data_IF_090751626878
#
_entry.id   IF_090751626878
#
_cell.length_a   1.000
_cell.length_b   1.000
_cell.length_c   1.000
_cell.angle_alpha   90.00
_cell.angle_beta   90.00
_cell.angle_gamma   90.00
#
_symmetry.space_group_name_H-M   'P 1'
#
loop_
_entity.id
_entity.type
_entity.pdbx_description
1 polymer ?
#
# COMPACT_ATOMS: atom_id res chain seq x y z
N UNK A 1 39.43 -3.31 15.79
CA UNK A 1 38.20 -3.42 14.55
C UNK A 1 37.82 -2.52 14.51
N UNK A 2 38.32 -1.07 13.43
CA UNK A 2 36.94 -0.13 13.56
C UNK A 2 35.35 -0.79 12.85
N UNK A 3 34.55 -0.55 13.87
CA UNK A 3 32.89 -0.97 13.74
C UNK A 3 32.80 -0.17 12.64
N UNK A 4 32.40 -1.34 11.29
CA UNK A 4 32.02 -0.25 10.04
C UNK A 4 30.59 0.08 10.36
N UNK A 5 30.16 1.63 10.38
CA UNK A 5 28.82 1.77 10.57
C UNK A 5 28.32 1.45 9.20
N UNK A 6 26.58 1.09 9.54
CA UNK A 6 26.06 0.58 8.10
C UNK A 6 26.14 2.00 7.37
N UNK A 7 26.43 1.43 5.89
CA UNK A 7 26.53 2.34 5.16
C UNK A 7 25.04 2.88 5.15
N UNK A 8 24.57 4.16 5.49
CA UNK A 8 23.28 4.74 5.44
C UNK A 8 23.37 5.32 3.86
N UNK A 9 22.33 4.40 3.28
CA UNK A 9 21.89 4.80 1.53
C UNK A 9 21.13 6.40 1.68
N UNK A 10 21.74 7.10 0.41
CA UNK A 10 20.97 8.39 0.46
C UNK A 10 19.33 8.33 -0.29
N UNK A 11 19.44 7.77 -1.09
CA UNK A 11 17.93 7.18 -1.51
C UNK A 11 17.56 5.99 -0.85
N UNK A 12 16.41 6.14 -1.19
CA UNK A 12 15.26 4.98 -1.07
C UNK A 12 15.85 3.90 -2.42
N UNK A 13 15.62 2.33 -2.18
CA UNK A 13 15.81 1.82 -2.84
C UNK A 13 17.10 1.81 -4.41
N UNK A 14 18.08 2.70 -3.97
CA UNK A 14 19.17 3.26 -4.88
C UNK A 14 20.08 1.81 -5.07
N UNK A 15 19.86 0.22 -4.56
CA UNK A 15 20.50 -0.86 -4.56
C UNK A 15 19.29 -1.90 -5.41
N UNK A 16 18.51 -1.27 -5.52
CA UNK A 16 17.18 -2.32 -6.22
C UNK A 16 15.97 -2.23 -4.95
N UNK A 17 15.23 -2.92 -5.90
CA UNK A 17 13.95 -3.19 -4.86
C UNK A 17 14.17 -4.30 -3.65
N UNK A 18 12.99 -4.49 -2.76
CA UNK A 18 13.10 -5.36 -2.14
C UNK A 18 11.90 -6.11 -2.04
N UNK A 19 12.66 -7.39 -1.15
CA UNK A 19 11.84 -8.59 -1.36
C UNK A 19 11.18 -8.58 -0.15
N UNK A 20 9.69 -8.15 -0.18
CA UNK A 20 8.86 -7.88 1.62
C UNK A 20 8.33 -9.31 1.52
N UNK A 21 7.21 -9.93 0.65
CA UNK A 21 7.15 -11.31 0.81
C UNK A 21 7.17 -12.34 -0.45
N UNK A 22 7.41 -13.75 -0.07
CA UNK A 22 7.85 -14.34 -1.13
C UNK A 22 6.92 -14.20 -2.81
N UNK A 23 8.13 -14.04 -3.57
CA UNK A 23 7.51 -13.35 -4.76
C UNK A 23 6.90 -11.83 -5.09
N UNK A 24 6.65 -11.53 -3.14
CA UNK A 24 6.47 -10.02 -4.14
C UNK A 24 7.53 -8.73 -3.55
N UNK A 25 7.57 -7.39 -4.47
CA UNK A 25 8.71 -6.82 -4.49
C UNK A 25 8.36 -5.49 -4.18
N UNK A 26 9.01 -4.64 -3.67
CA UNK A 26 8.87 -3.11 -3.32
C UNK A 26 9.82 -2.09 -3.68
N UNK A 27 9.68 -1.18 -4.38
CA UNK A 27 10.66 -0.58 -5.05
C UNK A 27 10.09 1.03 -5.48
N UNK A 28 11.20 1.62 -5.99
CA UNK A 28 11.18 3.34 -6.42
C UNK A 28 10.78 2.67 -8.44
N UNK A 29 10.48 3.52 -8.28
CA UNK A 29 10.21 3.81 -10.43
C UNK A 29 11.61 3.11 -10.88
N UNK A 30 13.07 3.41 -10.88
CA UNK A 30 13.97 2.74 -11.13
C UNK A 30 14.13 1.73 -11.01
N UNK A 31 13.50 1.05 -10.02
CA UNK A 31 13.43 -0.52 -9.72
C UNK A 31 12.52 -1.44 -11.02
N UNK A 32 12.11 -0.96 -11.62
CA UNK A 32 11.27 -1.44 -12.74
C UNK A 32 12.12 -2.13 -13.89
N UNK A 33 12.83 -1.59 -14.22
CA UNK A 33 14.22 -2.21 -14.83
C UNK A 33 15.06 -3.06 -14.42
N UNK A 34 15.42 -2.88 -13.22
CA UNK A 34 16.42 -3.95 -11.96
C UNK A 34 15.72 -5.59 -12.38
N UNK A 35 15.22 -6.00 -13.35
CA UNK A 35 15.10 -7.53 -13.31
C UNK A 35 16.07 -8.39 -13.21
N UNK A 36 17.62 -8.23 -13.29
CA UNK A 36 18.80 -8.77 -12.41
C UNK A 36 18.35 -9.00 -10.57
N UNK A 37 17.35 -8.34 -10.55
CA UNK A 37 17.13 -8.60 -8.76
C UNK A 37 16.10 -9.10 -8.17
N UNK A 38 15.12 -8.90 -9.41
CA UNK A 38 13.25 -9.35 -8.76
C UNK A 38 12.93 -10.19 -9.85
N UNK A 39 13.39 -10.45 -11.18
CA UNK A 39 12.82 -11.52 -12.11
C UNK A 39 13.78 -12.71 -12.28
N UNK A 40 14.84 -12.72 -11.46
CA UNK A 40 15.63 -14.22 -12.02
C UNK A 40 15.07 -15.18 -11.70
N UNK A 41 14.15 -15.66 -11.42
CA UNK A 41 13.59 -17.20 -10.35
C UNK A 41 12.12 -17.17 -11.62
N UNK A 42 12.24 -16.65 -12.36
CA UNK A 42 10.84 -16.69 -12.82
C UNK A 42 10.01 -17.44 -14.04
N UNK A 43 9.41 -18.68 -13.33
CA UNK A 43 8.72 -19.85 -14.12
C UNK A 43 8.18 -19.33 -15.50
N UNK A 44 8.47 -19.08 -16.63
CA UNK A 44 8.03 -18.84 -17.79
C UNK A 44 8.29 -17.31 -18.26
N UNK A 45 9.65 -16.57 -17.70
CA UNK A 45 9.80 -15.55 -17.99
C UNK A 45 9.05 -14.37 -18.05
N UNK A 46 8.12 -14.17 -17.31
CA UNK A 46 6.97 -13.13 -17.08
C UNK A 46 6.98 -12.68 -15.55
N UNK A 47 6.77 -11.31 -15.20
CA UNK A 47 6.63 -10.44 -14.46
C UNK A 47 5.21 -9.76 -14.66
N UNK A 48 5.25 -9.51 -13.01
CA UNK A 48 4.19 -8.56 -12.91
C UNK A 48 4.46 -6.91 -12.79
N UNK A 49 4.15 -5.81 -12.58
CA UNK A 49 4.52 -4.28 -12.02
C UNK A 49 3.17 -3.93 -11.89
N UNK A 50 3.30 -3.17 -10.68
CA UNK A 50 2.07 -2.26 -9.94
C UNK A 50 2.08 -1.40 -10.19
N UNK A 51 2.40 -0.10 -10.78
CA UNK A 51 2.23 1.13 -10.42
C UNK A 51 0.94 2.05 -10.21
N UNK A 52 1.24 2.04 -8.99
CA UNK A 52 0.02 2.71 -8.80
C UNK A 52 0.43 4.25 -8.15
N UNK A 53 1.19 4.77 -8.43
CA UNK A 53 1.34 6.16 -8.84
C UNK A 53 0.70 7.33 -9.75
N UNK A 54 -0.10 8.04 -10.13
CA UNK A 54 -0.81 8.70 -11.11
C UNK A 54 0.87 9.80 -11.64
N UNK A 55 1.21 10.05 -11.86
CA UNK A 55 2.39 11.03 -12.02
C UNK A 55 3.38 10.17 -12.79
N UNK A 56 3.80 8.80 -12.24
CA UNK A 56 4.46 8.06 -13.45
C UNK A 56 3.82 7.11 -14.39
N UNK A 57 4.47 7.55 -15.20
CA UNK A 57 4.17 6.88 -17.07
C UNK A 57 4.30 5.52 -16.90
N UNK A 58 3.73 4.82 -17.93
CA UNK A 58 3.99 3.24 -18.47
C UNK A 58 5.36 3.24 -19.07
N UNK A 59 6.62 3.15 -18.23
CA UNK A 59 7.74 2.89 -19.14
C UNK A 59 7.78 2.29 -20.21
N UNK A 60 6.82 1.28 -20.24
CA UNK A 60 6.93 0.38 -21.65
C UNK A 60 6.44 1.02 -22.72
N UNK A 61 5.50 1.89 -22.71
CA UNK A 61 5.12 2.44 -23.60
C UNK A 61 5.47 3.22 -24.56
N UNK A 62 6.17 2.93 -25.47
CA UNK A 62 6.48 3.58 -27.04
C UNK A 62 4.99 4.50 -27.32
N UNK A 63 5.01 5.75 -26.84
CA UNK A 63 3.86 6.33 -27.48
C UNK A 63 3.65 6.75 -28.87
N UNK A 64 2.50 6.96 -29.74
CA UNK A 64 3.13 7.42 -31.51
C UNK A 64 3.69 8.53 -31.05
N UNK A 65 5.19 7.78 -32.13
CA UNK A 65 6.32 9.12 -32.35
C UNK A 65 5.84 10.01 -32.91
N UNK A 66 5.93 11.09 -32.03
CA UNK A 66 5.56 12.14 -32.77
C UNK A 66 6.16 12.57 -33.90
N UNK A 67 5.58 12.30 -35.30
CA UNK A 67 5.91 12.93 -36.57
C UNK A 67 6.23 14.77 -36.56
N UNK A 68 7.25 15.19 -36.08
CA UNK A 68 7.54 16.41 -36.40
C UNK A 68 6.76 16.86 -37.53
N UNK A 69 5.54 17.67 -37.31
CA UNK A 69 5.20 17.98 -38.46
C UNK A 69 3.61 18.08 -38.42
N UNK A 70 3.04 17.33 -37.53
CA UNK A 70 1.64 17.38 -36.97
C UNK A 70 0.74 18.19 -36.40
N UNK A 71 0.83 19.12 -36.21
CA UNK A 71 0.44 19.60 -35.05
C UNK A 71 -1.41 19.61 -34.78
N UNK A 72 -1.23 18.98 -33.73
CA UNK A 72 -2.61 18.30 -32.97
C UNK A 72 -4.12 19.06 -33.51
N UNK A 73 -5.17 18.64 -34.06
CA UNK A 73 -6.71 19.18 -34.42
C UNK A 73 -6.65 19.51 -33.26
N UNK A 74 -6.99 20.51 -32.77
CA UNK A 74 -7.49 21.52 -31.62
C UNK A 74 -9.17 21.41 -31.86
N UNK A 75 -9.71 20.13 -30.91
CA UNK A 75 -11.18 20.31 -30.97
C UNK A 75 -11.40 18.58 -30.47
N UNK A 76 -10.31 18.00 -30.01
CA UNK A 76 -10.95 16.66 -28.66
C UNK A 76 -11.04 17.22 -27.31
N UNK A 77 -11.98 17.06 -26.98
CA UNK A 77 -12.37 17.45 -25.41
C UNK A 77 -11.41 16.64 -24.04
N UNK A 78 -10.51 17.48 -23.83
CA UNK A 78 -9.53 16.92 -22.78
C UNK A 78 -9.84 16.03 -21.68
N UNK A 79 -11.49 15.55 -21.58
CA UNK A 79 -12.07 14.50 -20.84
C UNK A 79 -11.94 13.09 -21.16
N UNK A 80 -11.61 12.43 -22.24
CA UNK A 80 -11.55 11.55 -22.79
C UNK A 80 -10.61 10.42 -22.52
N UNK A 81 -9.22 10.95 -21.41
CA UNK A 81 -8.46 9.96 -21.21
C UNK A 81 -7.44 9.94 -19.51
N UNK A 82 -8.46 10.08 -18.55
CA UNK A 82 -7.80 9.96 -17.35
C UNK A 82 -8.28 8.16 -17.13
N UNK A 83 -8.46 7.15 -17.74
CA UNK A 83 -8.67 6.44 -17.24
C UNK A 83 -7.81 5.82 -16.21
N UNK A 84 -8.86 5.98 -14.66
CA UNK A 84 -7.58 5.51 -13.47
C UNK A 84 -7.13 4.39 -13.59
N UNK A 85 -7.50 3.46 -14.27
CA UNK A 85 -6.59 2.43 -14.11
C UNK A 85 -6.38 1.36 -15.64
N UNK A 86 -5.07 1.45 -15.99
CA UNK A 86 -4.69 0.86 -17.22
C UNK A 86 -3.53 -0.59 -17.07
N UNK A 87 -4.05 -1.72 -17.90
CA UNK A 87 -4.30 -2.89 -17.89
C UNK A 87 -3.43 -3.70 -19.17
N UNK A 88 -1.94 -3.63 -19.31
CA UNK A 88 -1.26 -3.81 -20.56
C UNK A 88 -0.04 -5.13 -20.32
N UNK A 89 0.24 -5.48 -21.42
CA UNK A 89 1.07 -7.13 -21.68
C UNK A 89 1.54 -6.22 -22.61
N UNK A 90 3.64 -6.67 -22.39
CA UNK A 90 4.44 -6.30 -22.93
C UNK A 90 5.03 -7.52 -23.41
N UNK A 91 5.64 -8.26 -24.76
CA UNK A 91 6.27 -9.51 -25.13
C UNK A 91 7.52 -9.44 -24.40
N UNK A 92 8.48 -10.48 -24.26
CA UNK A 92 9.64 -10.09 -23.98
C UNK A 92 10.25 -9.90 -25.30
N UNK A 93 11.28 -8.90 -24.85
CA UNK A 93 12.33 -8.57 -25.62
C UNK A 93 13.80 -8.79 -25.42
N UNK A 94 14.69 -8.83 -26.45
CA UNK A 94 16.02 -9.58 -26.31
C UNK A 94 16.51 -8.66 -27.11
N UNK A 95 17.74 -8.19 -26.34
CA UNK A 95 18.61 -6.92 -26.30
C UNK A 95 19.93 -6.74 -25.50
N UNK A 96 20.47 -5.60 -25.09
CA UNK A 96 21.20 -5.67 -24.35
C UNK A 96 20.03 -5.18 -22.67
N UNK A 97 19.84 -5.84 -21.76
CA UNK A 97 19.30 -6.25 -20.85
C UNK A 97 17.98 -6.68 -21.03
N UNK A 98 18.00 -8.15 -21.11
CA UNK A 98 17.09 -8.76 -21.87
C UNK A 98 15.55 -8.52 -20.81
N UNK A 99 14.74 -7.78 -21.40
CA UNK A 99 13.62 -7.61 -20.78
C UNK A 99 12.56 -8.52 -20.98
N UNK A 100 11.87 -9.47 -19.31
CA UNK A 100 11.21 -10.56 -19.11
C UNK A 100 9.73 -10.22 -20.09
N UNK A 101 8.66 -10.88 -20.01
CA UNK A 101 7.06 -10.62 -20.75
C UNK A 101 7.19 -9.38 -19.47
N UNK A 102 6.16 -8.93 -19.63
CA UNK A 102 5.82 -7.89 -18.51
C UNK A 102 3.87 -7.68 -19.00
N UNK A 103 3.36 -8.02 -17.35
CA UNK A 103 1.89 -8.07 -17.19
C UNK A 103 2.00 -6.64 -16.38
N UNK A 104 1.67 -5.40 -16.87
CA UNK A 104 1.70 -3.97 -16.51
C UNK A 104 0.50 -3.76 -16.25
N UNK A 105 -0.06 -3.44 -14.27
CA UNK A 105 -1.26 -2.71 -14.46
C UNK A 105 -0.52 -1.33 -13.68
N UNK A 106 -1.42 -0.42 -14.09
CA UNK A 106 -1.15 1.18 -13.06
C UNK A 106 -2.48 1.58 -12.91
N UNK A 107 -2.44 1.40 -11.48
CA UNK A 107 -3.88 2.46 -10.47
C UNK A 107 -3.89 3.39 -10.42
N UNK A 108 -2.72 4.89 -11.08
CA UNK A 108 -2.80 6.25 -10.73
C UNK A 108 -3.49 6.56 -9.78
N UNK A 109 -3.61 6.05 -8.19
CA UNK A 109 -3.84 7.10 -7.60
C UNK A 109 -2.32 8.49 -7.47
N UNK A 110 -3.07 9.28 -6.88
CA UNK A 110 -2.97 10.68 -6.17
C UNK A 110 -2.32 9.96 -4.63
N UNK A 111 -1.91 10.97 -3.90
CA UNK A 111 -1.43 10.75 -2.49
C UNK A 111 -2.60 11.14 -1.54
N UNK A 112 -3.17 11.59 -1.79
CA UNK A 112 -4.60 11.62 -1.41
C UNK A 112 -6.07 11.30 -1.82
N UNK A 113 -5.94 10.32 -2.51
CA UNK A 113 -7.22 9.39 -3.73
C UNK A 113 -8.25 8.48 -2.17
N UNK A 114 -9.30 8.68 -2.51
CA UNK A 114 -10.09 8.63 -1.07
C UNK A 114 -10.58 7.35 -1.82
N UNK A 115 -10.92 5.93 -0.59
CA UNK A 115 -12.04 5.30 -1.06
C UNK A 115 -11.16 3.82 -1.83
N UNK A 116 -9.73 3.88 -1.34
CA UNK A 116 -8.64 2.79 -1.75
C UNK A 116 -9.29 1.97 -0.59
N UNK A 117 -9.66 2.05 0.35
CA UNK A 117 -10.26 0.61 1.31
C UNK A 117 -11.60 0.40 1.00
N UNK A 118 -12.31 1.27 -0.15
CA UNK A 118 -13.66 0.07 -0.16
C UNK A 118 -13.76 -1.12 -0.68
N UNK A 119 -14.82 -1.77 -0.30
CA UNK A 119 -14.98 -3.48 -1.03
C UNK A 119 -15.30 -3.42 -2.08
N UNK A 120 -15.76 -3.99 -3.30
CA UNK A 120 -16.76 -4.48 -4.11
C UNK A 120 -17.80 -4.91 -3.39
N UNK A 121 -19.10 -4.67 -4.15
CA UNK A 121 -20.21 -5.53 -3.40
C UNK A 121 -19.95 -7.22 -3.63
N UNK A 122 -20.14 -8.04 -2.16
CA UNK A 122 -20.20 -9.19 -2.65
C UNK A 122 -18.40 -9.51 -2.56
N UNK A 123 -17.61 -8.85 -2.12
CA UNK A 123 -16.49 -9.22 -1.68
C UNK A 123 -16.24 -10.18 -0.47
N UNK A 124 -15.49 -11.62 -0.55
CA UNK A 124 -14.84 -12.39 0.32
C UNK A 124 -13.59 -12.71 0.53
N UNK A 125 -13.28 -13.13 2.12
CA UNK A 125 -12.05 -14.02 1.89
C UNK A 125 -11.19 -14.89 1.04
N UNK A 126 -12.33 -15.53 0.49
CA UNK A 126 -12.54 -16.13 -0.36
C UNK A 126 -11.30 -15.93 -2.01
N UNK A 127 -11.78 -14.42 -2.39
CA UNK A 127 -11.15 -14.07 -3.08
C UNK A 127 -10.15 -13.87 -3.21
N UNK A 128 -9.20 -13.86 -2.10
CA UNK A 128 -8.12 -13.66 -1.58
C UNK A 128 -7.03 -15.09 -1.56
N UNK A 129 -7.95 -15.99 -1.45
CA UNK A 129 -7.55 -17.55 -2.06
C UNK A 129 -7.13 -17.72 -2.51
N UNK A 130 -8.52 -18.08 -3.84
CA UNK A 130 -8.45 -18.19 -5.00
C UNK A 130 -9.17 -17.05 -5.57
N UNK A 131 -7.96 -16.18 -6.21
CA UNK A 131 -7.86 -14.94 -6.94
C UNK A 131 -8.34 -15.55 -8.05
N UNK A 132 -9.53 -14.45 -8.46
CA UNK A 132 -9.34 -14.44 -10.23
C UNK A 132 -8.99 -13.38 -10.66
N UNK A 133 -8.18 -12.95 -11.41
CA UNK A 133 -7.98 -11.86 -12.36
C UNK A 133 -9.31 -10.56 -12.42
N UNK A 134 -8.92 -9.65 -11.80
CA UNK A 134 -10.38 -8.64 -12.12
C UNK A 134 -10.60 -8.48 -13.39
N UNK A 135 -11.70 -8.08 -14.12
CA UNK A 135 -12.44 -7.85 -14.96
C UNK A 135 -11.46 -5.99 -15.79
N UNK A 136 -10.82 -6.34 -16.59
CA UNK A 136 -10.49 -4.94 -17.09
C UNK A 136 -11.20 -3.64 -17.15
N UNK A 137 -11.71 -2.98 -16.29
CA UNK A 137 -12.86 -2.53 -16.30
C UNK A 137 -12.30 -1.01 -15.87
N UNK A 138 -12.66 0.14 -16.41
CA UNK A 138 -12.91 1.89 -16.81
C UNK A 138 -12.55 1.89 -15.44
N UNK A 139 -13.09 1.50 -14.38
CA UNK A 139 -12.75 2.17 -12.64
C UNK A 139 -11.78 2.06 -12.14
N UNK A 140 -11.63 2.81 -10.85
CA UNK A 140 -10.43 2.84 -9.90
C UNK A 140 -10.18 1.50 -9.80
N UNK A 141 -9.42 1.25 -9.50
CA UNK A 141 -8.97 0.13 -8.64
C UNK A 141 -8.16 0.50 -7.56
N UNK A 142 -8.72 -0.12 -6.55
CA UNK A 142 -8.89 0.29 -4.94
C UNK A 142 -7.74 -0.77 -4.65
N UNK A 143 -7.58 -0.88 -3.20
CA UNK A 143 -6.55 -2.33 -2.34
C UNK A 143 -7.17 -3.45 -2.88
N UNK A 144 -8.48 -3.47 -2.83
CA UNK A 144 -9.11 -4.81 -3.18
C UNK A 144 -8.33 -5.44 -4.47
N UNK A 145 -9.08 -5.07 -5.71
CA UNK A 145 -8.73 -5.30 -7.44
C UNK A 145 -6.88 -5.32 -7.24
N UNK A 146 -6.48 -4.70 -6.81
CA UNK A 146 -4.63 -4.47 -6.99
C UNK A 146 -4.28 -5.97 -6.12
N UNK A 147 -4.92 -5.86 -5.01
CA UNK A 147 -4.36 -6.97 -4.01
C UNK A 147 -5.39 -8.75 -4.46
N UNK A 148 -6.04 -8.77 -5.43
CA UNK A 148 -6.66 -10.46 -6.04
C UNK A 148 -5.82 -10.04 -7.32
N UNK A 149 -5.48 -9.51 -7.95
CA UNK A 149 -4.66 -9.43 -9.27
C UNK A 149 -3.44 -9.52 -8.92
N UNK A 150 -2.63 -9.38 -7.50
CA UNK A 150 -1.34 -9.68 -6.98
C UNK A 150 -0.95 -10.90 -7.06
N UNK A 151 -2.15 -11.48 -5.94
CA UNK A 151 -2.26 -12.72 -5.66
C UNK A 151 -2.62 -13.88 -6.66
N UNK A 152 -3.02 -13.59 -7.80
CA UNK A 152 -3.27 -14.63 -8.96
C UNK A 152 -1.81 -14.85 -9.25
N UNK A 153 -0.77 -13.86 -9.69
CA UNK A 153 -0.07 -13.84 -10.52
C UNK A 153 1.42 -14.41 -8.95
N UNK A 154 1.11 -14.40 -8.05
CA UNK A 154 1.78 -14.94 -7.24
C UNK A 154 1.97 -16.11 -6.62
N UNK A 155 0.48 -16.63 -6.79
CA UNK A 155 -0.07 -18.26 -6.75
C UNK A 155 0.43 -19.02 -8.13
N UNK A 156 0.77 -18.15 -9.00
CA UNK A 156 1.50 -18.46 -10.34
C UNK A 156 2.63 -18.77 -10.50
N UNK A 157 3.49 -18.36 -9.51
CA UNK A 157 4.79 -18.58 -9.12
C UNK A 157 5.26 -16.87 -10.14
N UNK A 158 4.87 -16.03 -10.57
CA UNK A 158 4.88 -14.92 -11.20
C UNK A 158 5.24 -13.82 -10.07
N UNK A 159 6.61 -13.05 -10.07
CA UNK A 159 7.11 -11.86 -9.40
C UNK A 159 6.59 -10.75 -9.74
N UNK A 160 5.79 -10.61 -8.56
CA UNK A 160 4.97 -8.94 -8.77
C UNK A 160 6.35 -8.40 -8.35
N UNK A 161 6.43 -6.57 -8.76
CA UNK A 161 7.10 -5.67 -8.19
C UNK A 161 5.67 -4.85 -8.21
N UNK A 162 5.89 -3.94 -6.98
CA UNK A 162 4.77 -2.65 -6.38
C UNK A 162 5.63 -1.65 -6.27
N UNK A 163 5.32 -0.72 -7.18
CA UNK A 163 6.43 0.74 -7.20
C UNK A 163 5.17 2.16 -7.17
N UNK A 164 6.00 2.82 -6.60
CA UNK A 164 5.28 4.51 -6.85
C UNK A 164 6.65 5.01 -7.55
N UNK A 165 6.55 6.68 -7.37
CA UNK A 165 8.15 7.11 -7.96
C UNK A 165 9.22 6.82 -7.00
N UNK A 166 9.25 7.10 -5.53
CA UNK A 166 10.12 7.09 -4.34
C UNK A 166 9.85 5.27 -3.98
N UNK A 167 8.85 4.89 -3.68
CA UNK A 167 8.66 3.55 -2.81
C UNK A 167 8.28 3.86 -1.80
N UNK A 168 8.37 4.93 -0.96
CA UNK A 168 7.60 5.16 0.29
C UNK A 168 6.87 5.42 0.55
N UNK A 169 5.59 6.00 0.20
CA UNK A 169 4.17 5.96 0.61
C UNK A 169 3.17 5.26 -0.41
N UNK A 170 2.74 5.57 -1.45
CA UNK A 170 1.35 4.82 -1.66
C UNK A 170 1.91 3.51 -2.47
N UNK A 171 3.07 3.04 -2.76
CA UNK A 171 3.15 1.64 -3.09
C UNK A 171 3.40 0.52 -1.88
N UNK A 172 4.12 1.54 -0.42
CA UNK A 172 4.35 0.79 0.76
C UNK A 172 2.59 1.25 1.39
N UNK A 173 1.82 1.45 1.42
CA UNK A 173 0.69 1.84 1.41
C UNK A 173 -0.18 0.27 0.98
N UNK A 174 -0.11 0.33 -0.41
CA UNK A 174 -0.19 -1.22 -0.98
C UNK A 174 0.40 -2.45 -0.90
N UNK A 175 1.79 -2.75 -0.28
CA UNK A 175 2.06 -3.36 0.34
C UNK A 175 2.06 -4.12 1.79
N UNK A 176 1.10 -2.89 2.03
CA UNK A 176 0.58 -3.14 3.55
C UNK A 176 -0.58 -3.65 3.53
N UNK A 177 -1.72 -3.36 2.98
CA UNK A 177 -2.86 -3.67 2.47
C UNK A 177 -2.81 -4.81 2.28
N UNK A 178 -1.86 -5.39 1.29
CA UNK A 178 -1.86 -6.84 0.76
C UNK A 178 -1.23 -7.47 1.59
N UNK A 179 -0.15 -7.44 3.09
CA UNK A 179 0.08 -8.14 4.24
C UNK A 179 -1.29 -8.31 4.68
N UNK A 180 -1.95 -7.43 5.29
CA UNK A 180 -3.33 -7.24 6.06
C UNK A 180 -4.16 -8.44 5.21
N UNK A 181 -4.83 -8.67 3.77
CA UNK A 181 -5.53 -8.80 3.13
C UNK A 181 -5.41 -10.94 2.98
N UNK A 182 -4.25 -10.81 2.71
CA UNK A 182 -3.37 -12.19 3.28
C UNK A 182 -3.54 -12.95 4.53
N UNK A 183 -3.48 -11.87 5.35
CA UNK A 183 -3.08 -12.32 7.01
C UNK A 183 -4.99 -12.65 7.54
N UNK A 184 -5.95 -11.78 6.92
CA UNK A 184 -7.13 -12.27 7.19
C UNK A 184 -7.49 -13.43 6.70
N UNK A 185 -7.29 -13.47 5.17
CA UNK A 185 -7.37 -14.89 4.21
C UNK A 185 -6.88 -15.75 4.68
N UNK A 186 -5.77 -16.00 6.15
CA UNK A 186 -5.36 -17.45 6.66
C UNK A 186 -4.01 -17.68 5.59
N UNK A 187 -3.76 -16.67 4.48
CA UNK A 187 -2.98 -16.97 3.58
C UNK A 187 -1.34 -17.09 4.30
N UNK A 188 -0.32 -17.72 3.98
CA UNK A 188 1.29 -17.38 4.46
C UNK A 188 1.25 -17.58 6.09
N UNK A 189 0.26 -18.45 6.90
CA UNK A 189 -0.01 -18.29 8.19
C UNK A 189 2.10 -18.32 8.74
N UNK A 190 2.64 -18.78 8.25
CA UNK A 190 3.89 -19.04 8.70
C UNK A 190 4.82 -17.70 8.40
N UNK A 191 4.63 -16.77 7.68
CA UNK A 191 5.15 -15.26 7.79
C UNK A 191 3.95 -14.58 8.33
N UNK A 192 2.49 -14.47 7.98
CA UNK A 192 1.65 -13.91 8.76
C UNK A 192 0.55 -13.92 9.84
N UNK A 193 0.69 -15.24 10.34
CA UNK A 193 0.18 -16.09 11.06
C UNK A 193 0.08 -14.70 12.54
N UNK A 194 1.02 -14.05 12.79
CA UNK A 194 0.73 -12.83 14.10
C UNK A 194 0.36 -11.93 13.75
N UNK A 195 -0.20 -11.33 12.11
CA UNK A 195 -0.55 -10.07 12.15
C UNK A 195 -2.56 -9.88 12.67
N UNK A 196 -2.49 -9.05 13.77
CA UNK A 196 -4.03 -9.28 14.45
C UNK A 196 -4.19 -7.92 13.76
N UNK A 197 -3.19 -6.52 13.90
CA UNK A 197 -3.96 -4.75 13.25
C UNK A 197 -2.86 -4.98 12.25
N UNK A 198 -3.80 -3.71 12.25
CA UNK A 198 -3.19 -2.59 10.76
C UNK A 198 -1.79 -2.21 11.34
N UNK A 199 -1.41 -1.60 12.48
CA UNK A 199 -0.19 -1.54 12.99
C UNK A 199 0.93 -2.83 12.85
N UNK A 200 0.80 -4.14 13.16
CA UNK A 200 1.67 -4.90 13.02
C UNK A 200 1.95 -5.03 11.53
N UNK A 201 0.83 -5.19 10.58
CA UNK A 201 1.17 -4.91 8.86
C UNK A 201 2.59 -4.17 8.38
N UNK A 202 1.94 -3.05 9.43
CA UNK A 202 3.14 -1.54 8.75
C UNK A 202 4.07 -2.26 9.33
N UNK A 203 4.44 -2.38 10.48
CA UNK A 203 5.62 -2.71 11.46
C UNK A 203 6.39 -3.96 10.37
N UNK A 204 5.61 -5.31 9.81
CA UNK A 204 6.36 -6.55 9.00
C UNK A 204 7.18 -5.82 7.80
N UNK A 205 6.35 -4.55 7.49
CA UNK A 205 7.01 -4.65 5.92
C UNK A 205 7.86 -3.54 6.24
N UNK A 206 7.95 -2.25 7.24
CA UNK A 206 8.68 -1.91 8.07
C UNK A 206 10.15 -2.08 8.27
N UNK A 207 9.58 -3.20 8.89
CA UNK A 207 11.14 -4.34 8.86
C UNK A 207 11.82 -5.00 8.08
N UNK A 208 10.78 -4.67 6.40
CA UNK A 208 11.34 -5.39 4.92
C UNK A 208 12.28 -4.13 4.73
N UNK A 209 11.45 -3.27 4.90
CA UNK A 209 11.93 -2.09 3.81
C UNK A 209 11.58 -0.85 4.53
N UNK A 210 12.83 -0.19 5.51
CA UNK A 210 12.91 0.89 6.19
C UNK A 210 12.87 2.26 5.91
N UNK A 211 12.25 2.37 4.53
CA UNK A 211 12.18 3.40 3.95
C UNK A 211 10.50 3.41 3.95
N UNK A 212 9.64 2.74 4.00
CA UNK A 212 8.24 3.27 4.33
C UNK A 212 7.80 4.22 5.39
N UNK A 213 6.80 5.03 4.86
CA UNK A 213 6.24 5.88 4.90
C UNK A 213 5.13 6.46 4.58
N UNK A 214 4.14 5.65 4.31
CA UNK A 214 2.55 6.59 3.92
C UNK A 214 2.23 7.35 4.66
N UNK A 215 1.92 8.35 4.29
CA UNK A 215 1.23 9.54 4.29
C UNK A 215 0.23 9.47 5.46
N UNK A 216 -0.23 10.26 6.15
CA UNK A 216 -1.65 9.89 7.02
C UNK A 216 -2.91 9.43 6.63
N UNK A 217 -3.59 10.27 5.44
CA UNK A 217 -4.52 9.94 4.33
C UNK A 217 -4.49 8.71 4.07
N UNK A 218 -3.34 8.39 3.70
CA UNK A 218 -3.68 6.36 3.46
C UNK A 218 -3.23 5.82 4.48
N UNK A 219 -3.04 6.18 5.79
CA UNK A 219 -2.51 5.67 7.14
C UNK A 219 -4.25 5.44 7.20
N UNK A 220 -5.15 6.66 7.20
CA UNK A 220 -6.27 6.51 7.72
C UNK A 220 -6.95 5.15 6.94
N UNK A 221 -6.61 4.94 5.44
CA UNK A 221 -7.40 3.97 4.49
C UNK A 221 -6.74 2.32 4.89
N UNK A 222 -5.46 2.82 5.05
CA UNK A 222 -5.36 1.22 5.95
C UNK A 222 -6.44 0.58 7.44
N UNK A 223 -6.26 1.80 8.21
CA UNK A 223 -7.07 1.48 9.28
C UNK A 223 -8.52 1.36 8.76
N UNK A 224 -9.12 1.51 7.84
CA UNK A 224 -10.84 1.50 7.27
C UNK A 224 -10.70 0.44 6.51
N UNK A 225 -9.49 -0.23 6.01
CA UNK A 225 -9.05 -1.06 5.35
C UNK A 225 -9.20 -2.69 6.32
N UNK A 226 -8.52 -2.39 7.45
CA UNK A 226 -8.32 -3.57 8.38
C UNK A 226 -9.86 -3.44 8.38
N UNK A 227 -10.52 -2.59 9.34
CA UNK A 227 -12.06 -2.75 9.98
C UNK A 227 -12.85 -3.30 8.81
N UNK A 228 -12.64 -3.12 7.70
CA UNK A 228 -13.20 -4.03 6.19
C UNK A 228 -12.92 -5.34 6.09
N UNK A 229 -11.95 -5.90 6.83
CA UNK A 229 -11.48 -7.03 6.51
C UNK A 229 -11.99 -8.14 7.84
N UNK A 230 -11.67 -7.52 8.73
CA UNK A 230 -12.50 -7.48 10.34
C UNK A 230 -14.15 -7.95 9.96
N UNK A 231 -14.65 -6.84 9.19
CA UNK A 231 -15.94 -7.13 8.96
C UNK A 231 -15.90 -8.66 7.75
N UNK A 232 -15.60 -9.18 6.94
CA UNK A 232 -15.48 -10.12 6.02
C UNK A 232 -14.90 -10.96 6.48
N UNK A 233 -14.35 -10.98 7.19
CA UNK A 233 -13.85 -12.14 8.38
C UNK A 233 -14.96 -12.68 9.34
N UNK A 234 -15.64 -11.54 9.70
CA UNK A 234 -16.99 -11.83 10.64
C UNK A 234 -18.29 -12.37 9.76
N UNK A 235 -18.37 -12.29 8.93
CA UNK A 235 -19.51 -12.58 7.76
C UNK A 235 -18.93 -13.62 6.87
N UNK A 236 -17.90 -14.21 7.02
CA UNK A 236 -17.65 -15.60 6.10
C UNK A 236 -17.51 -16.53 7.70
N UNK A 237 -17.61 -16.64 9.03
CA UNK A 237 -17.71 -17.04 10.04
C UNK A 237 -19.52 -17.30 10.08
N UNK A 238 -20.11 -16.25 10.08
CA UNK A 238 -21.40 -16.41 10.03
C UNK A 238 -22.07 -16.84 8.79
N UNK A 239 -21.71 -17.10 7.48
CA UNK A 239 -21.64 -17.68 7.12
C UNK A 239 -21.53 -19.78 6.62
N UNK A 240 -20.36 -19.75 7.30
CA UNK A 240 -20.13 -20.63 7.27
C UNK A 240 -18.72 -21.23 8.35
N UNK A 241 -19.96 -21.47 9.62
CA UNK A 241 -19.48 -21.99 10.79
C UNK A 241 -18.28 -22.56 11.34
N UNK A 242 -18.28 -23.60 10.18
CA UNK A 242 -17.30 -25.06 9.71
C UNK A 242 -15.83 -24.51 9.12
N UNK A 243 -16.17 -23.70 8.54
CA UNK A 243 -14.85 -23.62 8.08
C UNK A 243 -14.16 -22.39 8.23
N UNK A 244 -13.57 -22.64 9.66
CA UNK A 244 -12.06 -22.16 9.91
C UNK A 244 -11.06 -21.63 9.07
N UNK A 245 -10.97 -20.51 9.46
CA UNK A 245 -9.40 -19.38 8.63
C UNK A 245 -8.49 -19.31 9.67
N UNK A 246 -7.10 -20.30 9.33
CA UNK A 246 -5.91 -20.08 10.30
C UNK A 246 -5.55 -18.40 10.15
N UNK A 247 -6.34 -17.97 11.14
CA UNK A 247 -5.46 -16.33 11.65
C UNK A 247 -5.84 -15.86 12.92
N UNK A 248 -4.86 -14.66 13.04
CA UNK A 248 -5.08 -14.44 13.98
C UNK A 248 -5.40 -12.76 13.89
N UNK A 249 -6.29 -12.59 13.06
CA UNK A 249 -6.75 -10.80 12.35
C UNK A 249 -7.80 -11.10 12.81
N UNK A 250 -8.82 -10.74 13.94
CA UNK A 250 -9.93 -10.46 14.87
C UNK A 250 -10.79 -10.60 14.18
N UNK A 251 -12.10 -11.24 14.24
CA UNK A 251 -13.52 -10.83 13.88
C UNK A 251 -14.65 -9.30 14.76
N UNK A 252 -15.42 -8.91 14.42
CA UNK A 252 -15.84 -7.72 15.12
C UNK A 252 -16.29 -7.97 16.13
N UNK A 253 -16.56 -9.11 17.19
CA UNK A 253 -16.75 -9.46 17.87
C UNK A 253 -15.73 -9.30 18.55
N UNK A 254 -15.01 -9.95 18.47
CA UNK A 254 -13.61 -10.00 19.45
C UNK A 254 -12.70 -8.90 19.21
N UNK A 255 -13.04 -7.62 18.48
CA UNK A 255 -12.75 -6.79 18.13
C UNK A 255 -13.46 -5.27 19.12
N UNK A 256 -14.58 -5.87 19.35
CA UNK A 256 -15.49 -4.99 20.39
C UNK A 256 -14.99 -5.72 22.34
N UNK A 257 -14.85 -6.80 22.13
CA UNK A 257 -14.17 -7.59 23.64
C UNK A 257 -13.31 -6.69 24.25
N UNK A 258 -12.29 -6.74 22.68
CA UNK A 258 -10.93 -6.10 23.09
C UNK A 258 -11.14 -4.63 23.79
N UNK A 259 -11.89 -4.04 23.12
CA UNK A 259 -11.89 -2.50 23.08
C UNK A 259 -13.17 -2.59 24.47
N UNK A 260 -13.90 -3.04 24.96
CA UNK A 260 -14.86 -2.88 26.10
C UNK A 260 -13.62 -3.16 27.13
N UNK A 261 -12.82 -3.96 27.25
CA UNK A 261 -12.16 -4.18 28.00
C UNK A 261 -10.69 -3.31 28.17
N UNK A 262 -10.41 -2.31 27.28
CA UNK A 262 -9.25 -1.42 27.66
C UNK A 262 -10.56 -0.20 27.57
N UNK A 263 -11.53 -0.28 27.63
CA UNK A 263 -12.36 0.95 27.80
C UNK A 263 -12.71 1.25 29.54
N UNK A 264 -12.61 -0.28 30.24
CA UNK A 264 -12.92 -1.05 31.41
C UNK A 264 -11.66 0.17 32.24
N UNK A 265 -10.27 -0.54 31.73
CA UNK A 265 -9.36 -0.03 32.30
C UNK A 265 -8.94 1.20 32.51
N UNK A 266 -9.57 1.79 31.23
CA UNK A 266 -9.49 3.40 31.45
C UNK A 266 -10.69 4.36 32.43
N UNK A 267 -11.23 3.60 32.63
CA UNK A 267 -12.33 4.31 33.84
C UNK A 267 -11.72 3.65 35.11
N UNK A 268 -11.09 2.25 35.48
CA UNK A 268 -10.63 2.15 36.37
C UNK A 268 -9.33 2.73 37.14
N UNK A 269 -8.37 3.40 35.70
CA UNK A 269 -7.82 4.33 36.15
C UNK A 269 -8.15 5.90 36.30
N UNK A 270 -9.09 6.63 35.35
CA UNK A 270 -9.33 7.36 35.86
C UNK A 270 -10.27 7.40 37.34
N UNK A 271 -10.97 6.38 37.99
CA UNK A 271 -11.63 6.34 39.01
C UNK A 271 -10.34 6.24 40.48
N UNK A 272 -9.40 5.58 40.19
CA UNK A 272 -8.31 5.47 41.06
C UNK A 272 -7.66 6.95 40.79
N UNK A 273 -7.35 7.37 40.00
CA UNK A 273 -6.89 8.95 40.40
C UNK A 273 -8.20 10.16 41.05
N UNK A 274 -9.57 9.71 40.86
CA UNK A 274 -10.19 10.50 41.42
C UNK A 274 -10.85 10.36 43.00
N UNK A 275 -10.28 8.97 43.50
CA UNK A 275 -10.60 8.34 44.75
C UNK A 275 -9.17 8.98 45.42
N UNK A 276 -8.28 10.04 45.19
CA UNK A 276 -7.01 10.22 46.27
C UNK A 276 -7.55 11.81 45.90
N UNK A 277 -8.48 12.36 46.10
CA UNK A 277 -8.65 14.25 46.58
C UNK A 277 -9.23 14.21 48.03
N UNK A 278 -8.13 14.18 48.69
CA UNK A 278 -8.38 15.05 49.98
C UNK A 278 -7.45 16.45 49.85
N UNK A 279 -8.75 17.30 50.07
CA UNK A 279 -8.24 18.75 49.91
C UNK A 279 -7.27 19.12 50.86
N UNK A 280 -5.99 19.95 50.20
CA UNK A 280 -4.88 20.77 50.40
C UNK A 280 -4.58 21.82 50.02
N UNK A 281 -5.31 23.62 50.33
CA UNK A 281 -5.21 23.88 49.41
C UNK A 281 -3.71 24.75 49.44
N UNK A 282 -2.39 24.52 49.26
CA UNK A 282 -1.65 25.08 48.56
C UNK A 282 -0.65 24.06 47.88
N UNK A 283 -0.26 24.92 46.39
CA UNK A 283 0.67 24.63 45.65
C UNK A 283 -0.22 25.34 43.91
N UNK A 284 1.14 26.28 43.53
CA UNK A 284 0.83 26.89 42.45
C UNK A 284 0.50 26.01 41.38
N UNK A 285 -0.22 26.70 40.06
CA UNK A 285 0.05 26.34 38.91
C UNK A 285 1.56 26.43 38.49
N UNK A 286 1.60 25.26 37.63
CA UNK A 286 2.80 25.32 36.87
C UNK A 286 2.26 24.77 35.74
N UNK A 287 2.01 25.28 34.28
CA UNK A 287 1.72 25.48 33.13
C UNK A 287 2.35 24.71 32.47
N UNK A 288 2.14 22.77 32.99
CA UNK A 288 3.24 22.19 31.85
C UNK A 288 2.45 21.73 30.86
N UNK A 289 2.79 22.40 29.71
CA UNK A 289 2.63 22.67 28.33
C UNK A 289 3.35 21.72 27.42
N UNK A 290 2.99 20.40 28.13
CA UNK A 290 3.32 19.32 27.08
C UNK A 290 2.27 19.44 25.74
N UNK A 291 3.07 19.68 24.90
CA UNK A 291 2.59 20.02 23.41
C UNK A 291 2.76 18.38 22.94
N UNK A 292 1.15 18.38 23.27
CA UNK A 292 0.43 17.39 22.58
C UNK A 292 0.37 17.23 20.96
N UNK A 293 1.73 16.41 20.04
CA UNK A 293 1.84 16.50 18.98
C UNK A 293 0.27 16.26 18.53
N UNK A 294 -0.64 17.08 18.26
CA UNK A 294 -1.90 16.84 17.73
C UNK A 294 -2.37 15.97 16.80
N UNK A 295 -3.22 15.06 16.95
CA UNK A 295 -3.25 14.06 15.79
C UNK A 295 -3.83 14.82 14.98
N UNK A 296 -3.18 14.68 13.80
CA UNK A 296 -3.64 15.41 12.20
C UNK A 296 -4.97 15.00 12.15
N UNK A 297 -5.95 16.71 11.60
CA UNK A 297 -7.00 15.83 11.12
C UNK A 297 -7.06 15.58 9.94
N UNK A 298 -8.45 15.12 9.04
CA UNK A 298 -8.39 14.64 7.91
C UNK A 298 -8.03 15.59 6.75
N UNK A 299 -8.39 16.76 7.22
CA UNK A 299 -8.50 18.26 6.28
C UNK A 299 -6.58 18.58 6.25
N UNK A 300 -6.04 18.67 7.18
CA UNK A 300 -4.82 18.28 7.11
C UNK A 300 -4.57 17.70 6.71
N UNK A 301 -4.73 16.14 6.55
CA UNK A 301 -3.83 14.85 6.04
C UNK A 301 -4.15 15.30 4.64
N UNK A 302 -5.68 15.44 3.92
CA UNK A 302 -5.69 16.12 2.39
C UNK A 302 -4.50 16.84 1.76
N UNK A 303 -4.39 18.69 2.58
CA UNK A 303 -3.33 19.08 2.36
C UNK A 303 -2.05 19.07 2.10
N UNK A 304 -1.67 17.98 3.23
CA UNK A 304 -0.89 17.39 2.86
C UNK A 304 -0.64 16.34 1.60
N UNK A 305 -1.44 15.68 1.78
CA UNK A 305 -1.08 15.21 0.37
C UNK A 305 -1.41 15.87 -0.84
N UNK A 306 -2.20 16.81 -1.29
CA UNK A 306 -2.01 17.57 -1.99
C UNK A 306 -0.82 18.47 -2.37
N UNK A 307 -0.15 18.89 -1.46
CA UNK A 307 1.44 19.45 -1.43
C UNK A 307 2.58 18.32 -1.94
N UNK A 308 2.78 17.22 -1.48
CA UNK A 308 3.14 15.84 -2.11
C UNK A 308 3.07 15.36 -3.33
N UNK A 309 1.58 15.65 -4.15
CA UNK A 309 1.39 15.12 -5.23
C UNK A 309 2.17 16.57 -6.33
N UNK A 310 1.91 18.02 -5.51
CA UNK A 310 2.72 18.86 -6.16
C UNK A 310 4.10 19.00 -6.52
N UNK A 311 4.68 18.28 -5.28
CA UNK A 311 5.82 18.79 -4.84
C UNK A 311 6.69 17.20 -6.08
N UNK A 312 5.77 15.96 -6.09
CA UNK A 312 6.14 15.45 -7.44
C UNK A 312 6.42 15.40 -8.35
N UNK A 313 4.97 16.21 -9.05
CA UNK A 313 5.00 16.72 -10.85
C UNK A 313 5.97 17.62 -10.80
N UNK A 314 6.96 18.74 -9.75
CA UNK A 314 7.54 19.10 -9.55
C UNK A 314 9.16 18.97 -10.06
N UNK A 315 9.09 17.88 -9.25
CA UNK A 315 10.51 16.76 -9.21
C UNK A 315 10.73 16.23 -10.36
N UNK A 316 9.83 16.05 -10.92
CA UNK A 316 9.05 15.41 -12.45
C UNK A 316 9.76 16.16 -13.47
N UNK A 317 9.10 17.63 -13.60
CA UNK A 317 9.62 18.68 -14.00
C UNK A 317 11.00 18.85 -14.33
N UNK A 318 11.19 19.53 -13.43
CA UNK A 318 12.81 19.48 -13.21
C UNK A 318 14.04 18.32 -13.48
N UNK A 319 13.52 17.28 -13.52
CA UNK A 319 14.51 16.25 -14.29
C UNK A 319 14.22 16.13 -15.79
N UNK A 320 12.77 16.70 -16.26
CA UNK A 320 12.91 16.47 -17.37
C UNK A 320 13.64 17.81 -18.33
N UNK A 321 13.87 18.89 -17.43
CA UNK A 321 14.58 19.75 -17.68
C UNK A 321 16.26 20.15 -18.06
N UNK A 322 16.80 19.22 -17.38
CA UNK A 322 18.11 18.55 -16.96
C UNK A 322 18.39 17.56 -17.78
N UNK A 323 18.40 17.53 -18.91
CA UNK A 323 18.23 16.34 -20.08
C UNK A 323 18.62 16.79 -21.38
#
# INVERSE_FOLDING_TARGET
MPTSYPFRQTEPYQDGPIEVLPGVWLGAEESVSRWDIWARNTTGNTVRVVNVAQEVEDPFDAGPRRVSGWSRPSGLPEEISKRKMKLKTYPAAVGDGTRPHVEYCHARWSHGELGLADLPEGASLRDVLYPRAPEDSDGLWRFWEAIRWMEEGRQGGIPILIHCQCGVSRSATLAVAYTMALAAAGAMPQYLGHIRVMQDAYDFVKGKSCWIGPNHSLVFQLVDFARNLTTLLSSHYAATPDALIQTSFPTAAESELSEAEWARRRREFDEDEMGGCTTDPSTGASDGETTAEGCMSAEEAGEEARRLDEAMLARRAAMKEGV
#
